data_IF_516851426805
#
_entry.id   IF_516851426805
#
_cell.length_a   1.000
_cell.length_b   1.000
_cell.length_c   1.000
_cell.angle_alpha   90.00
_cell.angle_beta   90.00
_cell.angle_gamma   90.00
#
_symmetry.space_group_name_H-M   'P 1'
#
loop_
_entity.id
_entity.type
_entity.pdbx_description
1 polymer ?
#
# COMPACT_ATOMS: atom_id res chain seq x y z
N UNK A 1 -8.00 -9.23 39.33
CA UNK A 1 -8.52 -8.69 38.81
C UNK A 1 -8.08 -8.46 37.16
N UNK A 2 -8.88 -8.56 35.77
CA UNK A 2 -8.16 -8.53 34.71
C UNK A 2 -7.84 -7.02 34.61
N UNK A 3 -6.54 -6.67 34.08
CA UNK A 3 -6.01 -5.31 34.06
C UNK A 3 -6.90 -4.69 32.76
N UNK A 4 -6.75 -3.42 32.75
CA UNK A 4 -7.64 -2.45 31.73
C UNK A 4 -7.63 -2.89 30.48
N UNK A 5 -5.92 -3.11 30.28
CA UNK A 5 -5.54 -4.08 28.61
C UNK A 5 -6.29 -5.19 28.22
N UNK A 6 -6.52 -6.28 29.24
CA UNK A 6 -7.22 -7.57 29.39
C UNK A 6 -8.82 -7.42 29.11
N UNK A 7 -9.28 -6.38 29.80
CA UNK A 7 -10.67 -6.29 29.62
C UNK A 7 -11.18 -5.39 28.32
N UNK A 8 -10.10 -4.98 27.54
CA UNK A 8 -9.98 -4.02 26.21
C UNK A 8 -10.00 -5.13 25.24
N UNK A 9 -8.95 -5.72 25.29
CA UNK A 9 -8.76 -7.17 24.45
C UNK A 9 -10.25 -7.95 24.33
N UNK A 10 -10.79 -8.51 25.55
CA UNK A 10 -12.48 -9.26 25.44
C UNK A 10 -13.00 -8.55 24.92
N UNK A 11 -12.66 -7.29 25.02
CA UNK A 11 -14.13 -6.71 24.30
C UNK A 11 -14.12 -6.61 22.55
N UNK A 12 -13.05 -6.42 22.04
CA UNK A 12 -12.83 -6.32 21.00
C UNK A 12 -12.84 -7.72 20.62
N UNK A 13 -12.67 -8.98 21.20
CA UNK A 13 -12.70 -10.40 20.79
C UNK A 13 -13.93 -10.76 20.53
N UNK A 14 -14.70 -10.33 22.02
CA UNK A 14 -16.59 -10.37 21.49
C UNK A 14 -16.73 -10.26 20.55
N UNK A 15 -16.37 -8.79 19.96
CA UNK A 15 -17.16 -8.28 19.05
C UNK A 15 -16.91 -8.58 17.98
N UNK A 16 -15.47 -9.70 17.77
CA UNK A 16 -15.18 -9.82 16.59
C UNK A 16 -15.63 -11.27 16.07
N UNK A 17 -16.51 -11.84 17.26
CA UNK A 17 -16.61 -13.48 16.62
C UNK A 17 -17.95 -13.20 16.05
N UNK A 18 -18.66 -12.68 15.86
CA UNK A 18 -19.47 -12.61 14.83
C UNK A 18 -19.17 -12.61 13.52
N UNK A 19 -17.89 -12.24 13.70
CA UNK A 19 -17.19 -12.41 11.59
C UNK A 19 -16.73 -14.00 11.31
N UNK A 20 -16.78 -14.00 10.03
CA UNK A 20 -16.68 -15.24 9.70
C UNK A 20 -14.97 -15.33 9.16
N UNK A 21 -14.47 -16.61 9.67
CA UNK A 21 -12.92 -15.75 9.92
C UNK A 21 -12.40 -17.47 8.48
N UNK A 22 -12.09 -17.06 7.23
CA UNK A 22 -12.34 -17.78 5.83
C UNK A 22 -10.20 -17.86 5.83
N UNK A 23 -9.87 -16.86 5.94
CA UNK A 23 -8.59 -17.00 6.41
C UNK A 23 -7.31 -17.50 6.81
N UNK A 24 -6.61 -18.04 6.31
CA UNK A 24 -5.62 -18.98 6.40
C UNK A 24 -4.09 -18.89 6.13
N UNK A 25 -2.83 -19.05 6.73
CA UNK A 25 -1.73 -18.61 6.48
C UNK A 25 -1.19 -18.68 5.27
N UNK A 26 -1.73 -19.36 4.20
CA UNK A 26 -1.27 -19.24 2.92
C UNK A 26 -2.01 -17.94 1.96
N UNK A 27 -3.43 -17.40 2.35
CA UNK A 27 -4.42 -16.66 2.05
C UNK A 27 -3.61 -15.13 2.41
N UNK A 28 -3.23 -15.36 3.65
CA UNK A 28 -2.18 -13.74 4.60
C UNK A 28 -0.69 -13.78 3.78
N UNK A 29 -0.20 -14.64 3.40
CA UNK A 29 1.00 -14.51 2.71
C UNK A 29 0.71 -13.68 1.07
N UNK A 30 -0.16 -14.28 0.27
CA UNK A 30 -0.38 -14.21 -0.93
C UNK A 30 -1.32 -12.44 -0.58
N UNK A 31 -2.04 -12.25 -0.16
CA UNK A 31 -2.48 -10.90 0.53
C UNK A 31 -1.36 -10.14 0.83
N UNK A 32 -0.29 -10.21 1.61
CA UNK A 32 0.82 -9.23 2.06
C UNK A 32 1.65 -9.36 0.80
N UNK A 33 1.91 -9.83 0.02
CA UNK A 33 3.30 -9.80 -1.38
C UNK A 33 2.23 -8.84 -2.34
N UNK A 34 0.95 -9.32 -2.53
CA UNK A 34 -0.49 -8.57 -3.33
C UNK A 34 -0.23 -7.10 -3.45
N UNK A 35 -0.49 -6.37 -1.45
CA UNK A 35 -0.63 -5.75 -1.42
C UNK A 35 0.56 -4.75 -1.01
N UNK A 36 1.47 -5.38 -0.94
CA UNK A 36 3.10 -4.48 -0.98
C UNK A 36 3.63 -4.56 -2.16
N UNK A 37 3.66 -5.21 -3.17
CA UNK A 37 4.47 -5.37 -4.35
C UNK A 37 3.35 -4.37 -5.44
N UNK A 38 3.81 -3.27 -5.33
CA UNK A 38 3.41 -2.30 -6.53
C UNK A 38 4.50 -2.12 -7.72
N UNK A 39 3.74 -2.06 -8.65
CA UNK A 39 4.53 -1.66 -10.30
C UNK A 39 4.86 -0.41 -10.14
N UNK A 40 4.35 0.46 -9.66
CA UNK A 40 4.79 2.10 -9.74
C UNK A 40 6.25 2.22 -8.99
N UNK A 41 6.93 1.25 -7.97
CA UNK A 41 8.02 1.12 -7.06
C UNK A 41 9.22 0.83 -7.58
N UNK A 42 8.77 -0.27 -8.44
CA UNK A 42 10.19 -0.60 -9.65
C UNK A 42 10.70 0.42 -10.80
N UNK A 43 9.66 1.27 -10.97
CA UNK A 43 10.04 2.54 -11.96
C UNK A 43 10.54 3.84 -11.11
N UNK A 44 9.90 4.19 -9.97
CA UNK A 44 10.67 4.98 -8.73
C UNK A 44 12.00 4.58 -8.39
N UNK A 45 12.21 3.80 -8.09
CA UNK A 45 13.51 2.88 -7.91
C UNK A 45 14.75 3.12 -8.67
N UNK A 46 14.08 2.99 -10.13
CA UNK A 46 15.10 2.89 -11.38
C UNK A 46 15.14 4.28 -11.81
N UNK A 47 14.42 5.30 -11.33
CA UNK A 47 15.55 6.60 -11.53
C UNK A 47 16.36 6.83 -10.72
N UNK A 48 17.14 5.95 -9.64
CA UNK A 48 18.19 5.89 -9.31
C UNK A 48 19.42 4.91 -10.17
N UNK A 49 19.00 4.85 -11.32
CA UNK A 49 19.99 3.84 -12.42
C UNK A 49 21.07 2.56 -11.36
N UNK A 50 22.13 2.68 -11.62
CA UNK A 50 22.91 1.62 -11.07
C UNK A 50 22.85 1.97 -9.71
N UNK A 51 22.50 2.83 -8.83
CA UNK A 51 22.48 3.12 -7.53
C UNK A 51 20.86 1.87 -6.98
N UNK A 52 19.96 1.83 -7.39
CA UNK A 52 19.00 1.32 -7.19
C UNK A 52 19.38 0.36 -5.97
N UNK A 53 20.02 -0.36 -5.99
CA UNK A 53 20.34 -1.88 -5.36
C UNK A 53 20.69 -1.78 -3.72
N UNK A 54 21.67 -0.45 -4.28
CA UNK A 54 22.27 0.20 -2.55
C UNK A 54 21.36 0.91 -1.93
N UNK A 55 20.24 1.56 -2.62
CA UNK A 55 18.90 2.32 -1.85
C UNK A 55 17.80 0.97 -1.70
N UNK A 56 17.36 -0.26 -1.92
CA UNK A 56 17.02 -1.38 -1.77
C UNK A 56 17.42 -1.71 -0.54
N UNK A 57 19.06 -1.88 -0.57
CA UNK A 57 19.27 -2.56 0.45
C UNK A 57 19.52 -1.84 1.92
N UNK A 58 19.82 -0.52 2.02
CA UNK A 58 19.27 0.33 3.08
C UNK A 58 17.79 0.87 3.03
N UNK A 59 16.94 0.59 2.67
CA UNK A 59 15.51 0.36 2.83
C UNK A 59 15.29 -0.74 3.35
N UNK A 60 15.11 -2.06 2.98
CA UNK A 60 15.70 -3.03 3.79
C UNK A 60 16.40 -3.64 5.15
N UNK A 61 17.66 -2.57 5.28
CA UNK A 61 18.03 -2.65 6.76
C UNK A 61 17.38 -1.27 7.39
N UNK A 62 16.86 -0.42 7.01
CA UNK A 62 16.55 0.76 8.04
C UNK A 62 15.30 0.45 8.16
N UNK A 63 14.40 -0.12 7.57
CA UNK A 63 13.04 0.05 7.29
C UNK A 63 12.26 -1.33 7.61
N UNK A 64 12.14 -1.90 6.16
CA UNK A 64 11.79 -3.71 6.14
C UNK A 64 11.53 -4.42 7.43
N UNK A 65 12.56 -4.64 7.88
CA UNK A 65 13.24 -5.17 8.98
C UNK A 65 13.08 -5.15 10.08
N UNK A 66 12.93 -3.71 10.87
CA UNK A 66 12.23 -2.92 11.51
C UNK A 66 10.75 -3.17 11.71
N UNK A 67 10.23 -2.90 10.41
CA UNK A 67 8.36 -3.24 10.20
C UNK A 67 8.10 -4.52 10.60
N UNK A 68 8.91 -5.46 10.24
CA UNK A 68 8.30 -6.85 10.25
C UNK A 68 9.02 -7.01 11.80
N UNK A 69 9.92 -6.84 12.51
CA UNK A 69 9.97 -7.31 13.59
C UNK A 69 9.12 -6.51 14.50
N UNK A 70 8.95 -5.30 14.19
CA UNK A 70 7.31 -4.66 15.14
C UNK A 70 6.41 -5.08 14.98
N UNK A 71 5.78 -5.07 13.80
CA UNK A 71 4.52 -6.44 13.28
C UNK A 71 4.14 -7.42 14.03
N UNK A 72 5.58 -8.21 13.86
CA UNK A 72 5.69 -9.46 14.46
C UNK A 72 5.20 -9.11 16.06
N UNK A 73 6.30 -8.74 16.76
CA UNK A 73 5.65 -8.33 18.04
C UNK A 73 4.83 -7.94 18.23
N UNK A 74 4.12 -7.08 18.10
CA UNK A 74 2.61 -5.98 18.47
C UNK A 74 1.23 -7.32 17.94
N UNK A 75 1.67 -7.65 16.64
CA UNK A 75 0.41 -8.73 16.51
C UNK A 75 0.31 -10.36 17.48
N UNK A 76 1.49 -10.49 17.87
CA UNK A 76 1.68 -11.61 18.75
C UNK A 76 1.43 -11.49 20.14
N UNK A 77 1.24 -9.86 20.70
CA UNK A 77 0.88 -9.32 21.89
C UNK A 77 -0.83 -9.04 21.86
N UNK A 78 -1.23 -8.61 20.38
CA UNK A 78 -2.58 -7.64 20.56
C UNK A 78 -2.93 -8.25 19.31
N UNK A 79 -3.29 -9.63 18.86
CA UNK A 79 -3.64 -10.21 17.52
C UNK A 79 -5.47 -9.93 17.47
N UNK A 80 -5.77 -8.62 17.64
CA UNK A 80 -7.23 -8.01 17.54
C UNK A 80 -7.64 -7.62 16.07
N UNK A 81 -8.63 -7.53 15.73
CA UNK A 81 -9.55 -6.87 14.68
C UNK A 81 -9.52 -5.40 14.85
N UNK A 82 -9.11 -5.26 13.67
CA UNK A 82 -8.45 -3.60 13.34
C UNK A 82 -6.95 -3.02 13.50
N UNK A 83 -6.52 -4.06 13.92
CA UNK A 83 -4.67 -4.34 14.09
C UNK A 83 -3.91 -3.20 14.20
N UNK A 84 -3.55 -2.32 13.84
CA UNK A 84 -3.04 -1.34 14.10
C UNK A 84 -3.65 0.42 14.40
N UNK A 85 -4.76 0.40 14.26
CA UNK A 85 -5.90 1.07 15.33
C UNK A 85 -5.66 0.46 16.68
N UNK A 86 -5.88 -0.67 17.13
CA UNK A 86 -5.69 -1.22 18.34
C UNK A 86 -4.90 -1.36 19.28
N UNK A 87 -3.67 -1.29 18.37
CA UNK A 87 -2.11 -1.52 18.95
C UNK A 87 -2.02 0.23 19.31
N UNK A 88 -2.28 1.21 18.32
CA UNK A 88 -2.27 2.70 18.84
C UNK A 88 -2.49 2.79 19.95
N UNK A 89 -4.01 2.84 20.46
CA UNK A 89 -4.98 2.73 21.36
C UNK A 89 -5.04 1.96 22.29
N UNK A 90 -4.69 1.17 22.41
CA UNK A 90 -3.85 0.26 24.03
C UNK A 90 -2.92 0.97 24.08
N UNK A 91 -1.34 1.16 23.33
CA UNK A 91 -0.25 1.61 23.03
C UNK A 91 -0.12 3.17 24.07
N UNK A 92 -1.55 3.83 23.62
CA UNK A 92 -1.50 4.66 24.66
C UNK A 92 -2.22 5.59 24.04
N UNK A 93 -3.17 5.88 23.45
CA UNK A 93 -4.67 6.04 24.21
C UNK A 93 -5.47 6.34 22.79
N UNK A 94 -6.92 6.52 23.09
CA UNK A 94 -7.89 6.66 21.64
C UNK A 94 -7.80 7.71 20.56
N UNK A 95 -7.17 8.42 20.56
CA UNK A 95 -6.76 9.74 20.01
C UNK A 95 -5.69 9.40 19.22
N UNK A 96 -4.51 8.77 19.59
CA UNK A 96 -3.84 7.68 18.94
C UNK A 96 -3.97 7.02 18.07
N UNK A 97 -4.85 6.28 18.82
CA UNK A 97 -5.53 4.62 17.75
C UNK A 97 -6.53 5.22 16.57
N UNK A 98 -7.36 6.41 17.37
CA UNK A 98 -8.19 7.04 15.81
C UNK A 98 -7.61 7.90 14.56
N UNK A 99 -6.58 8.65 15.17
CA UNK A 99 -5.76 9.07 14.14
C UNK A 99 -4.57 7.98 13.20
N UNK A 100 -4.31 7.00 13.85
CA UNK A 100 -3.48 5.67 13.11
C UNK A 100 -4.69 5.59 12.29
N UNK A 101 -5.62 5.04 12.25
CA UNK A 101 -7.07 4.45 11.51
C UNK A 101 -7.19 5.52 10.82
N UNK A 102 -7.29 6.77 11.10
CA UNK A 102 -8.11 7.97 9.88
C UNK A 102 -7.20 7.74 8.96
N UNK A 103 -5.53 7.79 9.53
CA UNK A 103 -4.40 8.47 7.96
C UNK A 103 -4.57 7.27 7.36
N UNK A 104 -4.26 5.51 7.84
CA UNK A 104 -4.16 4.20 7.11
C UNK A 104 -5.16 4.63 6.33
N UNK A 105 -6.95 5.06 6.46
CA UNK A 105 -8.33 5.10 6.05
C UNK A 105 -7.28 5.95 4.44
N UNK A 106 -7.24 7.28 4.92
CA UNK A 106 -6.73 8.29 3.73
C UNK A 106 -5.86 7.45 2.65
N UNK A 107 -4.75 6.72 3.11
CA UNK A 107 -3.69 5.94 2.57
C UNK A 107 -4.88 5.42 1.45
N UNK A 108 -5.84 4.27 2.21
CA UNK A 108 -6.42 3.34 1.38
C UNK A 108 -7.47 3.90 -0.03
N UNK A 109 -8.14 5.49 0.35
CA UNK A 109 -8.77 5.83 -0.13
C UNK A 109 -8.40 5.93 -1.01
N UNK A 110 -6.76 6.86 -1.24
CA UNK A 110 -5.57 7.36 -1.91
C UNK A 110 -5.50 6.13 -2.99
N UNK A 111 -4.71 5.07 -2.78
CA UNK A 111 -4.18 4.22 -3.22
C UNK A 111 -5.53 3.84 -4.67
N UNK A 112 -6.84 3.48 -4.02
CA UNK A 112 -7.95 2.79 -4.11
C UNK A 112 -8.31 4.07 -5.52
N UNK A 113 -8.22 4.91 -5.61
CA UNK A 113 -8.38 6.05 -6.14
C UNK A 113 -7.57 6.31 -7.40
N UNK A 114 -5.88 6.04 -7.53
CA UNK A 114 -5.32 6.04 -8.09
C UNK A 114 -5.41 4.09 -8.90
N UNK A 115 -6.79 3.16 -8.85
CA UNK A 115 -6.64 2.30 -9.44
C UNK A 115 -7.02 2.47 -10.70
N UNK A 116 -8.08 3.40 -11.05
CA UNK A 116 -8.44 3.76 -12.43
C UNK A 116 -7.12 3.98 -13.28
N UNK A 117 -6.64 4.93 -13.19
CA UNK A 117 -5.31 5.25 -13.58
C UNK A 117 -4.51 4.31 -13.77
N UNK A 118 -3.80 3.79 -12.90
CA UNK A 118 -3.15 1.88 -13.58
C UNK A 118 -3.76 0.83 -14.50
N UNK A 119 -4.89 1.00 -14.08
CA UNK A 119 -5.89 0.09 -14.49
C UNK A 119 -6.23 0.55 -16.64
N UNK A 120 -6.44 2.07 -16.84
CA UNK A 120 -6.13 2.59 -17.87
C UNK A 120 -5.02 2.84 -18.55
N UNK A 121 -4.03 2.78 -18.00
CA UNK A 121 -2.16 2.97 -18.70
C UNK A 121 -2.45 1.48 -18.97
N UNK A 122 -2.73 0.36 -18.15
CA UNK A 122 -2.23 -0.88 -18.65
C UNK A 122 -3.30 -1.10 -20.13
N UNK A 123 -4.55 -1.04 -19.93
CA UNK A 123 -5.00 -1.48 -21.33
C UNK A 123 -4.66 -0.19 -22.25
N UNK A 124 -4.04 1.08 -22.17
CA UNK A 124 -3.16 1.81 -23.40
C UNK A 124 -2.57 0.82 -23.76
N UNK A 125 -1.40 0.60 -22.83
CA UNK A 125 -0.50 -0.46 -23.12
C UNK A 125 -0.43 -1.86 -23.88
N UNK A 126 -1.47 -2.41 -23.48
CA UNK A 126 -1.91 -3.77 -23.85
C UNK A 126 -2.51 -3.66 -24.97
N UNK A 127 -3.60 -2.53 -25.93
CA UNK A 127 -3.84 -2.11 -27.14
C UNK A 127 -2.83 -1.88 -27.77
N UNK A 128 -1.65 -0.97 -27.43
CA UNK A 128 -1.06 -0.16 -27.88
C UNK A 128 -0.98 1.28 -28.30
N UNK A 129 -0.68 2.02 -29.54
CA UNK A 129 -0.27 3.30 -29.79
C UNK A 129 -1.66 3.77 -30.07
N UNK A 130 -2.50 3.08 -30.98
CA UNK A 130 -3.84 3.60 -31.07
C UNK A 130 -4.80 4.00 -29.52
N UNK A 131 -4.04 3.64 -28.44
CA UNK A 131 -5.16 3.77 -27.32
C UNK A 131 -4.21 4.56 -26.44
N UNK A 132 -2.99 5.18 -27.19
CA UNK A 132 -1.95 6.01 -26.14
C UNK A 132 -2.54 7.17 -25.57
N UNK A 133 -4.05 7.84 -26.12
CA UNK A 133 -5.34 8.58 -25.88
C UNK A 133 -5.61 8.37 -24.28
N UNK A 134 -6.05 7.55 -23.99
CA UNK A 134 -6.92 6.62 -22.98
C UNK A 134 -6.42 7.16 -21.77
N UNK A 135 -5.26 7.10 -21.29
CA UNK A 135 -4.63 8.13 -19.95
C UNK A 135 -4.67 9.26 -19.85
N UNK A 136 -4.95 10.21 -20.88
CA UNK A 136 -5.24 11.48 -20.61
C UNK A 136 -6.32 12.06 -20.98
N UNK A 137 -7.01 10.90 -20.97
CA UNK A 137 -8.59 11.53 -20.88
C UNK A 137 -9.69 10.70 -19.61
N UNK A 138 -9.57 12.13 -19.14
CA UNK A 138 -10.25 12.17 -17.71
C UNK A 138 -11.42 11.31 -17.78
N UNK A 139 -12.60 11.71 -18.30
CA UNK A 139 -13.58 10.84 -18.91
C UNK A 139 -13.23 9.41 -19.04
N UNK A 140 -12.18 8.90 -19.75
CA UNK A 140 -11.55 7.17 -19.49
C UNK A 140 -11.53 7.27 -18.38
N UNK A 141 -10.62 7.31 -17.28
CA UNK A 141 -10.09 7.09 -16.22
C UNK A 141 -11.26 7.11 -15.31
N UNK A 142 -11.82 8.49 -15.47
CA UNK A 142 -13.34 8.19 -14.56
C UNK A 142 -14.43 7.44 -14.87
N UNK A 143 -14.55 6.77 -15.65
CA UNK A 143 -15.47 5.87 -15.85
C UNK A 143 -14.80 4.14 -15.25
N UNK A 144 -13.37 4.11 -15.41
CA UNK A 144 -13.11 2.74 -15.38
C UNK A 144 -12.70 2.55 -13.57
N UNK A 145 -12.43 3.84 -12.96
CA UNK A 145 -12.73 3.91 -11.72
C UNK A 145 -13.96 3.90 -11.33
N UNK A 146 -14.87 4.34 -11.86
CA UNK A 146 -16.45 4.32 -11.83
C UNK A 146 -16.75 2.20 -11.37
N UNK A 147 -16.03 2.11 -12.53
CA UNK A 147 -16.72 0.77 -12.74
C UNK A 147 -15.51 -0.06 -11.94
N UNK A 148 -14.65 -0.15 -11.41
CA UNK A 148 -13.82 -0.89 -11.01
C UNK A 148 -13.85 -0.54 -9.48
N UNK A 149 -14.17 0.74 -9.05
CA UNK A 149 -14.68 1.11 -7.03
C UNK A 149 -16.24 0.43 -7.15
N UNK A 150 -17.06 0.34 -8.15
CA UNK A 150 -18.37 -0.35 -7.96
C UNK A 150 -18.32 -1.95 -7.85
N UNK A 151 -17.87 -2.34 -8.44
CA UNK A 151 -17.13 -3.90 -8.77
C UNK A 151 -16.81 -4.40 -7.93
N UNK A 152 -15.66 -3.73 -7.06
CA UNK A 152 -15.01 -3.91 -5.95
C UNK A 152 -15.71 -3.76 -4.68
N UNK A 153 -17.02 -2.86 -3.88
CA UNK A 153 -17.78 -2.71 -3.41
C UNK A 153 -18.65 -4.02 -3.39
N UNK A 154 -19.53 -4.45 -4.60
CA UNK A 154 -20.21 -5.34 -4.88
C UNK A 154 -19.42 -6.34 -4.15
N UNK A 155 -18.42 -6.97 -4.08
CA UNK A 155 -17.65 -8.35 -4.18
C UNK A 155 -17.19 -7.97 -2.73
N UNK A 156 -16.77 -6.87 -2.09
CA UNK A 156 -16.63 -6.71 -0.31
C UNK A 156 -17.87 -6.92 0.30
N UNK A 157 -19.02 -6.61 -0.15
CA UNK A 157 -20.53 -6.43 -0.27
C UNK A 157 -20.28 -7.87 0.75
N UNK A 158 -20.41 -9.01 -0.66
CA UNK A 158 -20.43 -10.40 -0.73
C UNK A 158 -19.47 -11.14 0.17
N UNK A 159 -18.53 -10.46 0.81
CA UNK A 159 -17.50 -11.13 2.02
C UNK A 159 -16.77 -11.50 1.17
N UNK A 160 -15.61 -11.47 2.28
CA UNK A 160 -14.28 -12.48 2.13
C UNK A 160 -14.42 -13.78 1.86
N UNK A 161 -15.03 -14.53 1.91
CA UNK A 161 -15.26 -15.57 0.82
C UNK A 161 -14.74 -15.73 -0.63
N UNK A 162 -15.44 -14.50 -0.91
CA UNK A 162 -15.32 -14.03 -2.42
C UNK A 162 -14.15 -13.05 -2.39
N UNK A 163 -13.87 -12.56 -1.55
CA UNK A 163 -12.77 -11.12 -1.79
C UNK A 163 -11.78 -12.49 -2.19
N UNK A 164 -10.99 -13.38 -1.13
CA UNK A 164 -9.84 -14.10 -0.83
C UNK A 164 -9.68 -14.79 -2.29
N UNK A 165 -10.55 -15.18 -3.48
CA UNK A 165 -10.39 -15.85 -4.81
C UNK A 165 -9.48 -14.60 -5.37
N UNK A 166 -10.63 -13.55 -5.50
CA UNK A 166 -9.68 -12.37 -6.23
C UNK A 166 -8.37 -12.22 -5.77
N UNK A 167 -8.37 -12.02 -4.76
CA UNK A 167 -6.38 -11.67 -4.25
C UNK A 167 -5.93 -12.86 -4.48
N UNK A 168 -6.19 -14.34 -3.97
CA UNK A 168 -5.23 -15.19 -4.77
C UNK A 168 -4.96 -15.08 -6.26
N UNK A 169 -6.05 -14.92 -7.50
CA UNK A 169 -5.87 -15.02 -8.25
C UNK A 169 -5.03 -13.96 -8.83
N UNK A 170 -5.49 -12.88 -8.14
CA UNK A 170 -3.97 -11.56 -8.62
C UNK A 170 -2.97 -11.40 -8.05
N UNK A 171 -2.83 -12.17 -7.26
CA UNK A 171 -1.38 -12.45 -6.63
C UNK A 171 -0.73 -13.20 -7.76
N UNK A 172 -1.67 -14.90 -8.65
CA UNK A 172 -0.90 -15.71 -9.18
C UNK A 172 -0.41 -14.76 -10.40
N UNK A 173 -1.49 -13.97 -10.47
CA UNK A 173 -1.44 -13.22 -12.18
C UNK A 173 0.49 -12.19 -11.94
N UNK A 174 0.30 -11.44 -10.67
CA UNK A 174 0.88 -11.25 -10.57
C UNK A 174 2.88 -11.41 -10.52
N UNK A 175 2.49 -12.93 -9.39
CA UNK A 175 3.89 -13.92 -9.86
C UNK A 175 3.81 -14.29 -11.03
N UNK A 176 3.37 -14.61 -12.07
CA UNK A 176 3.37 -14.63 -13.55
C UNK A 176 3.94 -13.33 -14.33
N UNK A 177 3.62 -12.33 -13.89
CA UNK A 177 4.07 -11.05 -14.72
C UNK A 177 5.67 -10.87 -14.14
N UNK A 178 5.95 -10.87 -12.59
CA UNK A 178 7.11 -10.39 -12.22
C UNK A 178 7.91 -11.84 -12.80
N UNK A 179 7.66 -12.75 -12.72
CA UNK A 179 8.53 -13.95 -13.18
C UNK A 179 8.87 -13.70 -14.77
N UNK A 180 8.07 -13.02 -15.42
CA UNK A 180 8.32 -12.97 -17.11
C UNK A 180 8.89 -11.30 -16.98
N UNK A 181 8.80 -10.48 -16.27
CA UNK A 181 9.44 -9.32 -15.80
C UNK A 181 11.34 -9.67 -15.44
N UNK A 182 10.86 -10.88 -14.78
CA UNK A 182 12.41 -10.87 -14.25
C UNK A 182 13.43 -11.97 -14.93
N UNK A 183 12.62 -12.80 -15.88
CA UNK A 183 13.30 -13.36 -16.70
C UNK A 183 13.73 -12.97 -18.17
N UNK A 184 13.18 -11.70 -18.12
CA UNK A 184 13.10 -11.03 -19.32
C UNK A 184 14.35 -10.47 -19.99
N UNK A 185 14.96 -9.85 -19.15
CA UNK A 185 16.58 -9.68 -19.39
C UNK A 185 17.62 -10.56 -19.75
N UNK A 186 16.91 -11.94 -18.87
CA UNK A 186 17.83 -13.18 -19.09
C UNK A 186 17.96 -13.98 -21.18
N UNK A 187 16.37 -13.26 -21.50
CA UNK A 187 16.05 -13.75 -22.38
C UNK A 187 16.77 -12.78 -23.63
N UNK A 188 16.54 -11.39 -23.24
CA UNK A 188 17.18 -10.64 -24.39
C UNK A 188 18.71 -10.48 -23.87
N UNK A 189 19.50 -11.29 -23.45
CA UNK A 189 20.99 -11.69 -23.61
C UNK A 189 21.02 -12.50 -24.39
N UNK A 190 20.44 -13.79 -24.37
CA UNK A 190 20.34 -15.13 -24.87
C UNK A 190 20.19 -14.78 -26.35
N UNK A 191 19.43 -13.67 -26.70
CA UNK A 191 19.05 -13.27 -28.24
C UNK A 191 19.67 -11.80 -28.67
N UNK A 192 20.94 -11.73 -27.68
CA UNK A 192 22.04 -10.42 -28.24
C UNK A 192 21.22 -8.85 -28.29
N UNK A 193 20.05 -9.05 -27.82
CA UNK A 193 19.24 -7.74 -27.79
C UNK A 193 20.16 -6.81 -26.33
N UNK A 194 20.36 -7.15 -25.90
CA UNK A 194 21.14 -6.92 -24.50
C UNK A 194 22.68 -7.00 -24.53
N UNK A 195 23.54 -6.51 -24.65
CA UNK A 195 24.84 -6.47 -24.33
C UNK A 195 25.47 -7.20 -22.81
N UNK A 196 25.01 -6.59 -21.69
CA UNK A 196 25.00 -6.84 -20.83
C UNK A 196 24.04 -7.01 -19.88
N UNK A 197 23.71 -7.93 -18.23
CA UNK A 197 23.10 -7.35 -17.65
C UNK A 197 23.19 -7.88 -16.21
N UNK A 198 23.63 -7.12 -15.23
CA UNK A 198 24.39 -6.86 -13.97
C UNK A 198 23.22 -6.53 -13.09
N UNK A 199 22.09 -7.33 -12.79
CA UNK A 199 20.93 -6.85 -11.69
C UNK A 199 21.57 -6.60 -10.35
N UNK A 200 22.39 -7.21 -9.68
CA UNK A 200 23.21 -7.11 -8.63
C UNK A 200 24.13 -6.21 -8.36
N UNK A 201 24.37 -5.16 -9.08
CA UNK A 201 25.77 -4.44 -9.10
C UNK A 201 25.41 -3.42 -8.37
N UNK A 202 26.57 -3.57 -7.12
CA UNK A 202 26.42 -2.01 -6.06
C UNK A 202 27.18 -0.69 -6.83
N UNK A 203 26.30 0.27 -6.71
CA UNK A 203 27.07 1.34 -7.07
C UNK A 203 26.07 1.85 -6.31
N UNK A 204 27.27 3.43 -6.06
CA UNK A 204 27.13 4.50 -5.44
C UNK A 204 26.08 5.44 -6.43
N UNK A 205 25.25 6.63 -5.49
CA UNK A 205 24.52 7.36 -6.60
C UNK A 205 25.78 8.29 -7.17
N UNK A 206 25.15 8.79 -7.86
CA UNK A 206 26.15 10.06 -8.72
C UNK A 206 24.98 11.11 -9.02
N UNK A 207 23.51 11.01 -8.16
CA UNK A 207 22.78 12.31 -8.24
C UNK A 207 22.62 13.15 -6.86
N UNK A 208 22.05 14.43 -7.04
CA UNK A 208 22.10 14.47 -5.62
C UNK A 208 21.49 14.23 -4.50
N UNK A 209 22.36 14.26 -3.66
CA UNK A 209 21.79 13.54 -2.21
C UNK A 209 20.65 13.74 -1.90
N UNK A 210 19.73 14.75 -1.77
CA UNK A 210 18.55 14.90 -1.77
C UNK A 210 17.49 14.43 -2.80
N UNK A 211 17.95 14.39 -3.87
CA UNK A 211 17.05 13.85 -4.90
C UNK A 211 16.73 12.19 -4.49
N UNK A 212 18.31 11.62 -4.36
CA UNK A 212 18.30 10.29 -3.42
C UNK A 212 17.49 9.86 -2.59
N UNK A 213 17.27 10.62 -1.73
CA UNK A 213 16.62 10.93 0.11
C UNK A 213 15.14 10.62 -0.41
N UNK A 214 14.96 11.63 -1.48
CA UNK A 214 13.40 11.38 -1.80
C UNK A 214 12.37 10.02 -2.42
N UNK A 215 13.69 9.33 -3.48
CA UNK A 215 13.57 8.51 -3.72
C UNK A 215 13.58 7.36 -2.61
N UNK A 216 14.52 7.30 -1.85
CA UNK A 216 14.98 6.42 -0.67
C UNK A 216 13.34 6.30 0.25
N UNK A 217 12.75 7.15 0.96
CA UNK A 217 11.85 7.82 1.37
C UNK A 217 10.68 7.18 0.52
N UNK A 218 10.56 6.97 -0.53
CA UNK A 218 9.46 6.57 -1.08
C UNK A 218 9.64 5.10 -1.17
N UNK A 219 10.47 4.34 -1.62
CA UNK A 219 11.15 2.80 -1.26
C UNK A 219 10.72 2.60 0.15
N UNK A 220 11.16 3.20 0.94
CA UNK A 220 10.86 2.73 2.21
C UNK A 220 9.36 2.67 2.96
N UNK A 221 8.89 3.92 2.64
CA UNK A 221 7.33 3.90 3.37
C UNK A 221 6.50 3.79 2.52
N UNK A 222 7.05 4.18 1.18
CA UNK A 222 6.04 3.93 0.31
C UNK A 222 5.87 2.08 -0.51
N UNK A 223 6.97 1.49 -0.78
CA UNK A 223 7.49 0.15 -1.06
C UNK A 223 6.93 -0.22 -0.59
N UNK A 224 7.81 -0.33 0.86
CA UNK A 224 8.14 -1.64 1.50
C UNK A 224 7.14 -1.83 2.72
N UNK A 225 6.01 -0.75 2.71
CA UNK A 225 5.30 -1.38 3.90
C UNK A 225 3.80 -2.02 3.50
N UNK A 226 3.54 -2.63 4.50
CA UNK A 226 2.13 -3.19 4.30
C UNK A 226 1.65 -4.37 5.40
N UNK A 227 3.05 -5.16 6.20
CA UNK A 227 3.00 -5.90 6.90
C UNK A 227 2.07 -5.85 8.53
N UNK A 228 1.91 -4.63 8.20
CA UNK A 228 0.85 -4.46 9.66
C UNK A 228 -1.05 -4.13 9.02
N UNK A 229 -1.24 -4.81 7.54
CA UNK A 229 -2.34 -3.85 6.44
C UNK A 229 -3.29 -5.72 6.95
N UNK A 230 -2.41 -6.88 7.31
CA UNK A 230 -3.15 -7.59 6.78
C UNK A 230 -3.73 -8.13 8.67
N UNK A 231 -2.92 -7.43 9.73
CA UNK A 231 -3.54 -7.40 11.20
C UNK A 231 -4.99 -6.65 11.55
N UNK A 232 -5.44 -5.89 10.05
CA UNK A 232 -6.48 -5.24 9.99
C UNK A 232 -7.64 -6.74 10.31
N UNK A 233 -7.32 -7.39 9.55
CA UNK A 233 -8.02 -8.60 9.53
C UNK A 233 -8.12 -9.70 10.38
N UNK A 234 -7.70 -9.27 11.22
CA UNK A 234 -6.90 -10.38 12.38
C UNK A 234 -8.13 -11.41 13.08
N UNK A 235 -9.71 -10.72 13.32
CA UNK A 235 -10.68 -11.37 13.54
C UNK A 235 -11.45 -12.13 12.38
N UNK A 236 -10.72 -11.97 11.09
CA UNK A 236 -11.23 -12.80 9.97
C UNK A 236 -10.44 -14.47 9.53
N UNK A 237 -9.28 -14.10 10.71
CA UNK A 237 -8.04 -14.86 10.77
C UNK A 237 -8.41 -16.05 11.65
N UNK A 238 -7.92 -17.41 11.02
CA UNK A 238 -7.88 -18.52 11.57
C UNK A 238 -7.18 -19.25 13.02
N UNK A 239 -5.95 -18.39 13.03
CA UNK A 239 -5.02 -17.98 14.18
C UNK A 239 -4.65 -17.14 13.97
N UNK A 240 -4.80 -15.91 14.23
CA UNK A 240 -4.22 -14.69 14.15
C UNK A 240 -2.88 -14.30 14.77
N UNK A 241 -2.78 -14.36 15.95
CA UNK A 241 -1.67 -14.63 16.60
C UNK A 241 -0.57 -15.44 16.11
N UNK A 242 -0.39 -16.45 15.50
CA UNK A 242 0.43 -17.36 14.57
C UNK A 242 1.04 -16.97 13.48
N UNK A 243 -0.34 -16.90 12.32
CA UNK A 243 -0.17 -16.83 10.95
C UNK A 243 0.06 -15.56 10.58
N UNK A 244 -0.24 -14.34 10.97
CA UNK A 244 0.34 -13.05 10.49
C UNK A 244 2.16 -13.11 11.22
N UNK A 245 2.60 -13.27 12.08
CA UNK A 245 3.81 -13.25 12.34
C UNK A 245 4.33 -13.80 11.39
N UNK A 246 3.84 -15.60 10.85
CA UNK A 246 4.24 -16.13 9.77
C UNK A 246 4.15 -15.75 8.71
N UNK A 247 3.24 -15.31 8.19
CA UNK A 247 2.86 -14.57 6.97
C UNK A 247 4.02 -13.68 7.15
N UNK A 248 4.87 -12.34 7.30
CA UNK A 248 5.34 -11.44 7.23
C UNK A 248 6.96 -12.21 6.97
N UNK A 249 7.38 -13.49 7.99
CA UNK A 249 8.47 -14.21 7.47
C UNK A 249 8.50 -14.58 6.24
N UNK A 250 7.25 -15.42 5.60
CA UNK A 250 7.48 -15.83 4.38
C UNK A 250 7.42 -14.73 3.51
N UNK A 251 6.55 -14.12 3.55
CA UNK A 251 6.42 -12.83 2.45
C UNK A 251 7.71 -11.74 2.32
N UNK A 252 8.46 -11.92 3.22
CA UNK A 252 9.37 -10.58 3.09
C UNK A 252 10.64 -10.94 2.29
N UNK A 253 11.12 -11.84 2.33
CA UNK A 253 12.84 -12.37 0.73
C UNK A 253 11.50 -12.08 -0.33
N UNK A 254 10.71 -12.58 -0.69
CA UNK A 254 10.01 -12.51 -1.81
C UNK A 254 9.60 -11.30 -2.55
N UNK A 255 8.97 -10.34 -1.30
CA UNK A 255 8.96 -9.10 -1.87
C UNK A 255 10.16 -8.47 -2.35
N UNK A 256 11.29 -9.03 -1.55
CA UNK A 256 12.19 -7.92 -1.41
C UNK A 256 12.76 -8.42 -2.82
N UNK A 257 12.58 -9.37 -3.20
CA UNK A 257 13.49 -10.03 -5.06
C UNK A 257 12.90 -9.63 -6.07
N UNK A 258 10.97 -9.30 -5.56
CA UNK A 258 10.41 -8.79 -6.70
C UNK A 258 11.16 -7.58 -6.90
N UNK A 259 10.94 -6.52 -5.96
CA UNK A 259 11.52 -5.81 -6.21
C UNK A 259 12.56 -5.29 -6.43
N UNK A 260 13.75 -5.63 -6.31
CA UNK A 260 14.89 -5.46 -6.67
C UNK A 260 15.33 -5.81 -8.29
N UNK A 261 14.93 -7.39 -8.61
CA UNK A 261 15.16 -8.13 -9.75
C UNK A 261 14.24 -7.04 -10.59
N UNK A 262 12.95 -6.75 -9.79
CA UNK A 262 11.98 -6.22 -11.03
C UNK A 262 12.51 -4.38 -11.52
N UNK A 263 13.37 -3.97 -10.58
CA UNK A 263 13.63 -2.95 -11.24
C UNK A 263 14.57 -3.04 -11.85
N UNK A 264 15.91 -3.73 -11.86
CA UNK A 264 16.91 -4.06 -12.87
C UNK A 264 16.58 -4.57 -14.21
N UNK A 265 15.45 -5.00 -13.99
CA UNK A 265 14.82 -5.39 -15.56
C UNK A 265 14.10 -4.03 -16.09
N UNK A 266 13.11 -3.46 -15.24
CA UNK A 266 12.90 -1.83 -16.05
C UNK A 266 14.37 -1.22 -16.36
N UNK A 267 15.11 -1.49 -15.46
CA UNK A 267 16.49 -0.21 -16.27
C UNK A 267 17.02 -1.19 -17.28
N UNK A 268 17.05 -2.79 -17.81
CA UNK A 268 17.93 -3.13 -18.42
C UNK A 268 17.29 -2.49 -19.64
N UNK A 269 15.73 -2.52 -19.70
CA UNK A 269 15.38 -2.07 -21.11
C UNK A 269 14.47 -0.76 -21.75
N UNK A 270 14.40 -0.11 -20.21
CA UNK A 270 14.11 1.48 -20.55
C UNK A 270 15.21 2.13 -20.95
N UNK A 271 16.37 2.03 -20.22
CA UNK A 271 17.65 2.80 -20.81
C UNK A 271 17.26 4.51 -20.42
N UNK A 272 17.77 5.16 -21.46
CA UNK A 272 17.54 6.41 -21.57
C UNK A 272 16.07 7.12 -21.42
N UNK A 273 15.15 5.88 -22.10
CA UNK A 273 13.98 7.18 -22.28
C UNK A 273 13.50 7.12 -21.35
N UNK A 274 12.45 8.19 -20.99
CA UNK A 274 11.63 8.66 -19.69
C UNK A 274 10.54 7.02 -19.26
N UNK A 275 11.16 7.26 -17.96
CA UNK A 275 10.34 6.29 -17.04
C UNK A 275 8.92 6.43 -16.87
N UNK A 276 7.81 5.64 -17.48
CA UNK A 276 6.38 6.01 -16.86
C UNK A 276 6.36 4.83 -15.59
N UNK A 277 5.75 6.08 -14.63
CA UNK A 277 5.84 6.27 -13.30
C UNK A 277 4.31 4.96 -12.69
N UNK A 278 3.24 5.47 -13.84
CA UNK A 278 2.14 4.85 -13.26
C UNK A 278 2.33 3.05 -14.34
N UNK A 279 3.26 3.20 -15.20
CA UNK A 279 3.23 2.42 -15.97
C UNK A 279 4.40 1.18 -16.46
N UNK A 280 5.66 1.62 -15.28
CA UNK A 280 6.84 1.10 -15.80
C UNK A 280 7.06 -0.76 -16.36
N UNK A 281 6.45 -1.53 -15.51
CA UNK A 281 6.03 -3.03 -15.86
C UNK A 281 5.29 -3.07 -17.59
N UNK A 282 4.49 -2.42 -17.53
CA UNK A 282 3.92 -2.54 -19.19
C UNK A 282 4.86 -1.94 -19.81
N UNK A 283 5.44 -0.79 -20.01
CA UNK A 283 6.32 -0.46 -20.85
C UNK A 283 7.21 -1.06 -21.04
N UNK A 284 8.10 -1.79 -20.01
CA UNK A 284 9.11 -2.70 -20.01
C UNK A 284 8.81 -3.64 -21.10
N UNK A 285 7.51 -4.87 -20.50
CA UNK A 285 7.05 -5.88 -21.23
C UNK A 285 7.06 -5.39 -22.65
N UNK A 286 6.25 -4.22 -23.11
CA UNK A 286 6.17 -3.75 -24.51
C UNK A 286 7.67 -3.48 -25.30
N UNK A 287 8.77 -2.89 -24.71
CA UNK A 287 10.36 -2.47 -25.10
C UNK A 287 11.07 -4.19 -24.85
N UNK A 288 10.68 -5.21 -23.99
CA UNK A 288 11.31 -6.20 -23.73
C UNK A 288 11.63 -6.88 -24.71
N UNK A 289 9.95 -7.29 -25.25
CA UNK A 289 9.04 -7.98 -26.28
C UNK A 289 8.69 -7.74 -27.71
N UNK A 290 9.84 -6.87 -27.93
CA UNK A 290 9.27 -6.18 -29.65
C UNK A 290 9.77 -6.82 -30.35
N UNK A 291 11.05 -7.28 -30.29
CA UNK A 291 11.07 -8.08 -31.33
C UNK A 291 11.47 -9.24 -31.99
N UNK A 292 10.08 -10.01 -31.04
CA UNK A 292 9.15 -11.61 -31.28
C UNK A 292 8.19 -11.08 -32.08
N UNK A 293 8.13 -12.15 -32.82
CA UNK A 293 6.90 -12.21 -34.05
C UNK A 293 5.59 -11.56 -33.39
N UNK A 294 5.47 -12.56 -32.28
CA UNK A 294 4.31 -12.53 -31.54
C UNK A 294 4.09 -11.68 -30.34
N UNK A 295 5.04 -10.81 -30.40
CA UNK A 295 5.70 -10.03 -29.62
C UNK A 295 4.24 -9.09 -28.82
N UNK A 296 3.36 -8.31 -29.77
CA UNK A 296 2.47 -7.44 -29.30
C UNK A 296 0.90 -8.33 -28.96
N UNK A 297 1.02 -9.87 -28.69
CA UNK A 297 -0.26 -10.31 -27.94
C UNK A 297 0.78 -11.00 -27.19
N UNK A 298 1.43 -11.26 -26.23
CA UNK A 298 2.56 -11.83 -25.45
C UNK A 298 2.81 -10.54 -24.39
N UNK A 299 2.96 -9.34 -24.93
CA UNK A 299 2.83 -8.37 -24.45
C UNK A 299 1.44 -8.10 -23.75
N UNK A 300 0.33 -7.99 -24.51
CA UNK A 300 -1.01 -7.79 -23.89
C UNK A 300 -1.42 -8.71 -22.92
N UNK A 301 -1.19 -10.07 -22.80
CA UNK A 301 -1.60 -10.94 -22.22
C UNK A 301 -0.65 -10.90 -21.19
N UNK A 302 0.61 -10.59 -20.95
CA UNK A 302 1.11 -10.02 -19.77
C UNK A 302 0.61 -8.54 -18.89
N UNK A 303 0.35 -7.82 -19.65
CA UNK A 303 -0.37 -6.50 -19.11
C UNK A 303 -1.76 -6.90 -18.86
N UNK A 304 -1.99 -7.64 -19.45
CA UNK A 304 -4.17 -7.84 -19.13
C UNK A 304 -3.81 -8.87 -17.44
N UNK A 305 -2.84 -9.44 -17.21
CA UNK A 305 -2.62 -9.86 -16.09
C UNK A 305 -2.26 -8.90 -15.01
N UNK A 306 -1.45 -8.17 -15.37
CA UNK A 306 -0.98 -6.75 -14.42
C UNK A 306 -2.31 -6.13 -14.34
N UNK A 307 -3.49 -5.98 -14.85
CA UNK A 307 -4.64 -5.13 -14.72
C UNK A 307 -5.55 -6.18 -13.47
N UNK A 308 -5.03 -7.61 -13.60
CA UNK A 308 -5.86 -8.46 -12.55
C UNK A 308 -5.61 -8.40 -11.54
N UNK A 309 -4.45 -8.27 -11.68
CA UNK A 309 -3.14 -7.83 -10.34
C UNK A 309 -3.16 -6.75 -9.51
N UNK A 310 -3.53 -5.58 -10.42
CA UNK A 310 -4.58 -4.50 -9.83
C UNK A 310 -5.35 -3.98 -9.57
N UNK A 311 -6.39 -4.82 -9.85
CA UNK A 311 -7.77 -5.23 -9.41
C UNK A 311 -7.85 -6.05 -8.28
N UNK A 312 -6.70 -7.10 -8.26
CA UNK A 312 -7.13 -7.54 -6.81
C UNK A 312 -6.48 -7.10 -5.53
N UNK A 313 -4.81 -6.03 -6.41
CA UNK A 313 -4.56 -4.97 -4.93
C UNK A 313 -5.45 -4.12 -4.45
N UNK A 314 -5.87 -3.67 -5.68
CA UNK A 314 -7.20 -2.31 -5.07
C UNK A 314 -8.44 -3.43 -4.15
N UNK A 315 -8.79 -4.69 -4.75
CA UNK A 315 -9.44 -4.75 -3.78
C UNK A 315 -9.45 -5.32 -2.27
N UNK A 316 -8.11 -5.75 -1.75
CA UNK A 316 -7.37 -5.96 -0.62
C UNK A 316 -7.51 -4.10 -0.03
N UNK A 317 -6.90 -3.58 -0.21
CA UNK A 317 -7.47 -1.80 -0.34
C UNK A 317 -8.88 -1.84 0.52
N UNK A 318 -9.83 -2.15 -0.52
CA UNK A 318 -11.48 -1.97 -0.33
C UNK A 318 -11.93 -2.92 0.59
N UNK A 319 -11.24 -3.69 1.48
CA UNK A 319 -11.19 -4.89 1.94
C UNK A 319 -11.05 -4.50 3.57
N UNK A 320 -9.91 -3.84 3.48
CA UNK A 320 -9.18 -3.30 4.91
C UNK A 320 -9.64 -1.99 5.12
N UNK A 321 -9.60 -1.32 4.36
CA UNK A 321 -10.55 0.52 4.30
C UNK A 321 -12.03 0.11 5.06
N UNK A 322 -12.35 -0.52 4.58
CA UNK A 322 -13.86 -0.91 5.34
C UNK A 322 -14.08 -1.14 6.72
N UNK A 323 -13.26 -1.98 7.14
CA UNK A 323 -12.90 -2.12 8.11
C UNK A 323 -13.02 -1.32 9.58
N UNK A 324 -12.13 -0.54 9.28
CA UNK A 324 -11.32 0.97 10.47
C UNK A 324 -12.97 1.83 10.37
N UNK A 325 -13.47 2.14 9.69
CA UNK A 325 -14.75 2.54 10.08
C UNK A 325 -15.38 2.15 10.88
N UNK A 326 -15.76 0.70 10.52
CA UNK A 326 -16.45 0.23 11.26
C UNK A 326 -16.10 -0.76 12.94
N UNK A 327 -14.93 -0.53 13.16
CA UNK A 327 -14.71 -0.58 14.12
C UNK A 327 -14.19 0.62 14.73
N UNK A 328 -13.56 1.86 14.60
CA UNK A 328 -13.94 3.39 15.08
C UNK A 328 -15.40 3.37 15.69
N UNK A 329 -16.37 2.60 14.81
CA UNK A 329 -18.19 2.61 15.32
C UNK A 329 -18.21 2.17 16.70
N UNK A 330 -17.68 1.05 16.67
CA UNK A 330 -17.61 -0.15 18.03
C UNK A 330 -16.92 1.21 19.18
N UNK A 331 -16.01 1.50 18.75
CA UNK A 331 -15.81 2.62 20.11
C UNK A 331 -16.49 3.75 19.97
N UNK A 332 -17.83 3.62 19.76
CA UNK A 332 -18.48 4.92 19.66
C UNK A 332 -18.03 6.11 19.08
N UNK A 333 -16.62 6.25 18.38
CA UNK A 333 -16.23 7.63 18.06
C UNK A 333 -16.77 8.00 16.48
N UNK A 334 -17.19 6.90 15.57
CA UNK A 334 -18.27 7.08 14.43
C UNK A 334 -20.00 6.70 14.97
N UNK A 335 -20.51 6.88 13.82
CA UNK A 335 -21.68 6.82 14.48
C UNK A 335 -22.23 5.07 13.88
N UNK A 336 -23.04 4.66 14.67
CA UNK A 336 -23.44 3.10 14.43
C UNK A 336 -23.52 2.57 13.39
N UNK A 337 -24.18 3.77 12.12
CA UNK A 337 -24.27 3.14 10.91
C UNK A 337 -23.00 2.61 10.30
N UNK A 338 -21.69 2.65 10.87
CA UNK A 338 -20.61 2.53 9.88
C UNK A 338 -20.26 1.17 10.82
N UNK A 339 -20.50 0.44 11.61
CA UNK A 339 -20.82 -0.64 12.55
C UNK A 339 -21.59 -1.90 11.86
N UNK A 340 -22.95 -0.91 11.43
CA UNK A 340 -23.89 -2.52 10.99
C UNK A 340 -23.26 -3.22 10.15
N UNK A 341 -23.71 -4.65 10.30
CA UNK A 341 -23.02 -5.69 9.30
C UNK A 341 -24.65 -6.03 8.18
N UNK A 342 -23.81 -6.49 7.21
CA UNK A 342 -24.73 -7.17 6.68
C UNK A 342 -26.12 -8.24 7.43
N UNK A 343 -26.84 -9.06 7.33
CA UNK A 343 -27.70 -9.89 8.27
C UNK A 343 -27.36 -11.44 7.32
N UNK A 344 -27.32 -11.24 6.09
CA UNK A 344 -26.20 -12.73 5.33
C UNK A 344 -24.89 -12.87 4.93
N UNK A 345 -24.25 -11.83 4.76
CA UNK A 345 -22.82 -11.71 4.68
C UNK A 345 -22.21 -11.51 5.82
N UNK A 346 -22.39 -10.68 6.62
CA UNK A 346 -21.88 -10.06 7.67
C UNK A 346 -20.81 -9.65 7.63
N UNK A 347 -20.69 -8.42 6.46
CA UNK A 347 -19.61 -7.42 6.10
C UNK A 347 -20.50 -6.46 6.35
N UNK A 348 -19.45 -4.96 6.46
CA UNK A 348 -19.70 -3.37 6.95
C UNK A 348 -20.66 -2.92 5.46
N UNK A 349 -21.80 -3.26 4.77
CA UNK A 349 -22.06 -2.36 3.90
C UNK A 349 -22.40 -1.10 3.67
N UNK A 350 -22.50 0.24 4.70
CA UNK A 350 -22.61 1.63 5.26
C UNK A 350 -21.12 1.94 4.88
N UNK A 351 -20.35 1.09 5.57
CA UNK A 351 -18.60 1.28 5.59
C UNK A 351 -17.92 1.29 4.11
N UNK A 352 -18.58 0.19 3.71
CA UNK A 352 -17.67 -0.07 1.81
C UNK A 352 -18.66 1.43 0.80
N UNK A 353 -20.02 1.42 1.16
CA UNK A 353 -20.36 2.70 0.31
C UNK A 353 -19.55 3.81 0.47
N UNK A 354 -19.54 4.40 1.77
CA UNK A 354 -18.48 5.19 2.32
C UNK A 354 -17.04 5.05 1.40
N UNK A 355 -16.34 4.19 1.84
CA UNK A 355 -15.55 4.05 1.32
C UNK A 355 -14.72 4.60 -0.81
N UNK A 356 -16.21 3.83 -0.80
CA UNK A 356 -16.55 3.76 -2.05
C UNK A 356 -16.76 5.42 -3.02
N UNK A 357 -17.58 5.94 -2.29
CA UNK A 357 -17.98 7.20 -2.44
C UNK A 357 -17.25 8.48 -2.10
N UNK A 358 -16.10 8.22 -1.68
CA UNK A 358 -15.19 9.05 -1.45
C UNK A 358 -14.33 8.83 -1.93
N UNK A 359 -13.60 7.70 -2.22
CA UNK A 359 -12.49 7.50 -3.48
C UNK A 359 -12.70 8.04 -4.55
N UNK A 360 -13.97 7.79 -5.46
CA UNK A 360 -14.42 8.26 -6.36
C UNK A 360 -14.81 9.51 -6.71
N UNK A 361 -15.19 10.70 -5.17
CA UNK A 361 -14.81 12.15 -5.31
C UNK A 361 -13.21 12.06 -5.47
N UNK A 362 -12.41 11.48 -4.68
CA UNK A 362 -10.64 11.57 -4.99
C UNK A 362 -10.20 11.57 -6.42
N UNK A 363 -10.78 10.24 -6.87
CA UNK A 363 -9.80 10.24 -8.14
C UNK A 363 -10.84 11.21 -9.17
N UNK A 364 -11.93 11.59 -9.32
CA UNK A 364 -12.79 12.70 -9.80
C UNK A 364 -11.86 13.85 -9.27
N UNK A 365 -11.59 14.45 -8.51
CA UNK A 365 -11.11 15.30 -7.66
C UNK A 365 -9.36 16.12 -7.92
N UNK A 366 -8.81 14.82 -7.99
CA UNK A 366 -7.30 14.95 -8.87
C UNK A 366 -7.19 14.78 -9.95
N UNK A 367 -7.73 14.90 -11.00
CA UNK A 367 -7.64 15.19 -12.42
C UNK A 367 -7.67 16.44 -12.69
N UNK A 368 -8.44 17.34 -11.97
CA UNK A 368 -8.86 18.73 -12.16
C UNK A 368 -7.52 19.64 -12.27
N UNK A 369 -7.53 20.19 -13.51
CA UNK A 369 -6.14 21.35 -13.67
C UNK A 369 -4.55 20.50 -13.48
N UNK A 370 -4.52 19.24 -13.21
CA UNK A 370 -3.38 18.49 -13.64
C UNK A 370 -2.94 17.78 -14.92
N UNK A 371 -1.94 17.39 -15.24
CA UNK A 371 -1.59 16.28 -15.98
C UNK A 371 -1.51 14.68 -15.49
N UNK A 372 -1.55 13.83 -16.07
CA UNK A 372 -1.51 12.63 -15.20
C UNK A 372 -0.62 12.15 -13.98
N UNK A 373 0.49 12.15 -15.05
CA UNK A 373 1.64 12.42 -14.04
C UNK A 373 2.05 13.26 -12.81
N UNK A 374 1.58 14.91 -12.72
CA UNK A 374 1.36 15.01 -11.66
C UNK A 374 0.39 15.13 -10.78
N UNK A 375 -1.09 14.52 -11.54
CA UNK A 375 -2.40 14.27 -10.50
C UNK A 375 -1.52 12.58 -10.01
N UNK A 376 -1.11 11.66 -10.88
CA UNK A 376 -0.36 10.72 -9.97
C UNK A 376 0.26 10.83 -8.58
N UNK A 377 1.20 11.64 -8.84
CA UNK A 377 2.41 12.16 -7.93
C UNK A 377 1.86 12.78 -6.90
N UNK A 378 0.57 13.52 -7.17
CA UNK A 378 -0.18 14.55 -6.22
C UNK A 378 -0.86 13.61 -4.92
N UNK A 379 -1.08 12.60 -5.38
CA UNK A 379 -2.16 11.57 -4.86
C UNK A 379 -1.05 10.63 -4.13
N UNK A 380 -0.48 10.08 -4.58
CA UNK A 380 0.48 9.26 -4.24
C UNK A 380 1.50 9.76 -2.87
N UNK A 381 2.04 10.85 -3.37
CA UNK A 381 2.73 11.56 -2.30
C UNK A 381 1.90 11.86 -1.34
N UNK A 382 0.57 12.03 -1.15
CA UNK A 382 0.08 12.15 -0.54
C UNK A 382 -0.49 10.93 0.70
N UNK A 383 -0.21 10.32 -0.33
CA UNK A 383 -0.78 8.47 0.57
C UNK A 383 0.55 7.78 0.91
N UNK A 384 1.56 8.90 0.51
CA UNK A 384 3.41 8.57 1.42
C UNK A 384 3.33 9.26 2.68
N UNK A 385 2.50 10.48 3.18
CA UNK A 385 2.41 11.29 3.95
C UNK A 385 1.83 10.46 4.98
N UNK A 386 0.43 10.47 4.72
CA UNK A 386 -0.40 9.54 5.33
C UNK A 386 -0.10 7.95 5.98
N UNK A 387 0.61 7.62 5.23
CA UNK A 387 1.70 6.19 6.00
C UNK A 387 2.76 6.34 6.38
N UNK A 388 3.64 7.57 6.42
CA UNK A 388 4.27 7.97 7.12
C UNK A 388 3.57 8.24 8.78
N UNK A 389 2.90 8.87 8.93
CA UNK A 389 2.67 8.76 10.19
C UNK A 389 1.83 7.54 10.92
N UNK A 390 1.36 7.19 9.94
CA UNK A 390 0.93 5.59 10.39
C UNK A 390 2.32 4.82 11.11
N UNK A 391 3.26 4.73 10.25
CA UNK A 391 4.83 4.02 10.52
C UNK A 391 5.40 4.60 11.67
N UNK A 392 5.46 6.08 11.75
CA UNK A 392 5.77 6.87 13.22
C UNK A 392 5.43 6.43 14.04
N UNK A 393 3.94 6.49 14.09
CA UNK A 393 3.34 6.39 15.29
C UNK A 393 3.29 4.55 16.32
N UNK A 394 3.14 3.62 14.94
CA UNK A 394 3.58 2.01 15.07
C UNK A 394 4.83 1.54 15.79
N UNK A 395 5.95 2.48 15.30
CA UNK A 395 7.79 2.75 15.90
C UNK A 395 7.62 3.16 17.12
N UNK A 396 6.66 3.95 17.45
CA UNK A 396 6.64 4.54 18.47
C UNK A 396 6.21 3.77 19.47
N UNK A 397 5.42 2.96 19.51
CA UNK A 397 4.76 1.90 20.78
C UNK A 397 5.91 1.04 21.24
N UNK A 398 6.62 0.52 20.91
CA UNK A 398 7.61 -0.14 21.91
C UNK A 398 8.65 0.70 22.46
N UNK A 399 8.62 1.76 21.78
CA UNK A 399 9.64 3.00 22.61
C UNK A 399 8.90 3.41 23.72
N UNK A 400 7.87 4.28 23.72
CA UNK A 400 7.04 4.99 24.45
C UNK A 400 5.59 4.22 25.11
N UNK A 401 4.95 3.18 24.73
CA UNK A 401 3.82 3.18 24.78
C UNK A 401 3.48 2.29 25.87
N UNK A 402 2.45 2.05 26.38
CA UNK A 402 1.83 1.28 27.57
C UNK A 402 2.60 0.71 28.62
N UNK A 403 2.78 0.51 29.65
CA UNK A 403 3.54 -0.52 30.66
C UNK A 403 3.66 -1.70 30.47
N UNK A 404 3.14 -2.66 29.76
CA UNK A 404 3.10 -4.32 29.44
C UNK A 404 3.81 -4.05 27.98
N UNK A 405 3.31 -3.41 27.37
CA UNK A 405 3.22 -3.16 25.71
C UNK A 405 5.42 -2.74 26.08
N UNK A 406 5.40 -1.75 26.50
CA UNK A 406 6.84 -1.10 26.43
C UNK A 406 7.68 -2.24 27.16
N UNK A 407 7.66 -2.65 28.78
CA UNK A 407 8.20 -3.86 29.36
C UNK A 407 8.26 -4.91 28.78
N UNK A 408 7.59 -5.30 28.15
CA UNK A 408 7.96 -6.77 26.98
C UNK A 408 9.06 -6.64 25.38
N UNK A 409 9.00 -5.16 25.14
CA UNK A 409 10.06 -5.09 24.25
C UNK A 409 11.30 -5.21 24.58
N UNK A 410 12.26 -6.14 23.76
CA UNK A 410 13.77 -6.17 23.96
C UNK A 410 14.58 -4.78 23.96
N UNK A 411 15.45 -4.89 24.07
CA UNK A 411 16.77 -3.51 23.66
C UNK A 411 16.57 -3.32 22.24
N UNK A 412 16.67 -4.53 21.76
CA UNK A 412 17.02 -4.68 20.71
C UNK A 412 15.73 -4.11 19.27
N UNK A 413 14.33 -4.80 19.98
CA UNK A 413 13.37 -4.29 19.33
C UNK A 413 12.88 -2.51 19.10
N UNK A 414 13.51 -2.01 20.38
CA UNK A 414 13.57 -0.64 20.36
C UNK A 414 14.78 0.08 19.86
N UNK A 415 15.97 -0.49 19.50
CA UNK A 415 17.20 0.45 18.79
C UNK A 415 16.46 0.12 16.99
N UNK A 416 15.59 -0.86 16.53
CA UNK A 416 15.03 -1.13 15.40
C UNK A 416 13.75 -0.50 15.34
N UNK A 417 13.08 -0.02 16.38
CA UNK A 417 12.10 1.06 15.79
C UNK A 417 12.58 2.62 16.62
N UNK A 418 13.68 2.89 16.55
CA UNK A 418 14.01 4.17 16.33
C UNK A 418 14.56 4.36 15.51
N UNK A 419 15.15 3.20 14.93
CA UNK A 419 15.42 3.26 12.78
C UNK A 419 14.48 3.56 12.27
N UNK A 420 13.44 2.58 12.38
CA UNK A 420 12.29 2.66 11.51
C UNK A 420 11.50 3.92 11.61
N UNK A 421 11.41 4.83 12.85
CA UNK A 421 10.56 5.81 13.10
C UNK A 421 11.54 7.15 12.93
N UNK A 422 12.38 7.19 12.56
CA UNK A 422 13.54 8.33 11.95
C UNK A 422 13.36 8.35 10.44
N UNK A 423 13.38 7.15 9.60
CA UNK A 423 13.04 6.78 8.70
C UNK A 423 11.20 7.07 8.71
N UNK A 424 10.75 6.78 9.12
CA UNK A 424 9.56 7.37 8.63
C UNK A 424 9.50 8.58 9.15
N UNK A 425 10.08 9.60 10.04
CA UNK A 425 9.90 11.22 9.76
C UNK A 425 10.37 11.80 8.73
N UNK A 426 11.61 10.77 8.23
CA UNK A 426 12.45 11.28 7.25
C UNK A 426 11.55 11.31 5.75
N UNK A 427 10.57 10.28 5.46
CA UNK A 427 9.78 10.34 4.70
C UNK A 427 8.83 10.47 4.50
N UNK A 428 8.22 11.54 5.28
CA UNK A 428 7.20 12.85 5.65
C UNK A 428 7.45 13.83 5.43
N UNK A 429 8.81 14.21 5.83
CA UNK A 429 9.59 15.13 5.20
C UNK A 429 10.10 15.15 3.72
N UNK A 430 10.69 14.24 3.20
CA UNK A 430 11.04 14.02 1.60
C UNK A 430 10.44 13.55 0.99
N UNK A 431 8.86 13.09 0.79
CA UNK A 431 7.83 12.80 0.19
C UNK A 431 6.86 14.12 -0.25
N UNK A 432 6.85 14.80 0.16
CA UNK A 432 6.44 16.33 -0.37
C UNK A 432 7.19 16.88 -1.59
N UNK A 433 7.82 16.51 -1.45
CA UNK A 433 8.95 17.10 -3.10
C UNK A 433 8.79 16.09 -4.51
N UNK A 434 8.11 16.87 -5.44
CA UNK A 434 8.14 16.13 -6.71
C UNK A 434 9.16 15.13 -7.22
N UNK A 435 9.28 13.72 -7.80
CA UNK A 435 10.29 13.18 -8.12
C UNK A 435 10.25 13.28 -9.74
N UNK A 436 9.55 14.20 -10.50
CA UNK A 436 9.11 14.51 -11.73
C UNK A 436 9.56 15.87 -11.98
N UNK A 437 9.83 16.40 -13.23
CA UNK A 437 9.49 17.55 -13.84
C UNK A 437 8.24 18.02 -13.31
N UNK A 438 8.13 19.44 -12.63
CA UNK A 438 6.31 20.27 -12.52
C UNK A 438 7.03 21.74 -13.05
N UNK A 439 6.24 22.42 -12.92
CA UNK A 439 6.37 24.04 -13.79
C UNK A 439 6.95 24.28 -12.59
N UNK A 440 6.36 24.29 -10.58
CA UNK A 440 7.18 25.12 -9.63
C UNK A 440 6.98 23.45 -8.21
N UNK A 441 8.16 23.43 -8.25
CA UNK A 441 8.00 22.37 -6.83
C UNK A 441 7.41 22.79 -5.72
N UNK A 442 7.58 24.11 -5.66
CA UNK A 442 7.17 24.98 -4.49
C UNK A 442 6.00 24.62 -4.55
N UNK A 443 5.42 25.32 -5.19
CA UNK A 443 3.46 24.91 -5.13
C UNK A 443 3.15 23.20 -5.27
N UNK A 444 3.86 22.21 -5.76
CA UNK A 444 3.57 21.43 -5.33
C UNK A 444 3.93 20.46 -3.87
N UNK A 445 4.83 21.06 -3.51
CA UNK A 445 4.83 21.17 -2.04
C UNK A 445 3.35 21.42 -1.15
N UNK A 446 3.69 22.92 -1.69
CA UNK A 446 2.65 23.18 -0.84
C UNK A 446 0.67 22.80 -0.84
N UNK A 447 0.78 22.39 -2.05
CA UNK A 447 -0.22 21.08 -2.16
C UNK A 447 -0.58 20.23 -1.43
N UNK A 448 1.04 18.89 -1.19
CA UNK A 448 0.78 18.10 -0.49
C UNK A 448 0.70 18.32 0.84
N UNK A 449 1.21 19.25 1.11
CA UNK A 449 1.23 19.94 2.89
C UNK A 449 -0.17 20.42 3.12
N UNK A 450 -1.11 21.10 2.13
CA UNK A 450 -1.87 21.73 2.31
C UNK A 450 -3.50 20.38 2.58
N UNK A 451 -3.26 19.33 1.14
CA UNK A 451 -4.30 18.21 1.52
C UNK A 451 -3.78 17.36 2.75
N UNK A 452 -2.77 17.12 2.99
CA UNK A 452 -2.42 16.56 4.11
C UNK A 452 -2.75 17.22 5.50
N UNK A 453 -2.79 18.24 5.77
CA UNK A 453 -2.97 18.82 6.89
C UNK A 453 -4.27 18.98 6.51
N UNK A 454 -4.71 19.52 5.90
CA UNK A 454 -6.51 19.54 5.94
C UNK A 454 -7.22 18.48 6.28
N UNK A 455 -7.01 17.45 5.46
CA UNK A 455 -7.25 16.01 5.88
C UNK A 455 -7.39 15.37 7.51
N UNK A 456 -5.60 15.37 7.93
CA UNK A 456 -5.84 15.25 9.44
C UNK A 456 -6.53 16.28 10.16
N UNK A 457 -6.71 17.89 9.95
CA UNK A 457 -7.16 18.85 10.44
C UNK A 457 -8.99 18.46 10.64
N UNK A 458 -9.28 17.89 9.47
CA UNK A 458 -10.85 16.87 9.85
C UNK A 458 -11.04 15.89 10.77
N UNK A 459 -10.16 14.73 10.30
CA UNK A 459 -9.95 13.89 11.31
C UNK A 459 -10.21 14.01 12.41
N UNK A 460 -8.82 15.15 13.35
CA UNK A 460 -9.01 15.44 14.56
C UNK A 460 -10.32 16.14 14.57
N UNK A 461 -11.08 16.92 14.00
CA UNK A 461 -12.42 17.60 14.00
C UNK A 461 -13.56 16.41 14.60
N UNK A 462 -13.57 15.42 13.46
CA UNK A 462 -14.54 14.32 13.52
C UNK A 462 -13.97 13.47 15.37
N UNK A 463 -12.85 13.40 15.32
CA UNK A 463 -12.28 12.56 17.06
C UNK A 463 -13.16 13.35 17.85
N UNK A 464 -13.25 14.91 17.65
CA UNK A 464 -13.70 15.57 18.77
C UNK A 464 -15.27 15.71 19.33
N UNK A 465 -15.57 16.08 17.34
CA UNK A 465 -16.94 15.45 18.01
C UNK A 465 -18.04 14.30 18.54
N UNK A 466 -17.25 13.45 18.17
CA UNK A 466 -17.24 12.01 18.65
C UNK A 466 -17.28 11.81 20.14
N UNK A 467 -15.88 12.34 20.60
CA UNK A 467 -16.04 12.38 21.95
C UNK A 467 -16.72 13.04 22.92
N UNK A 468 -17.15 14.06 22.05
CA UNK A 468 -18.22 14.73 22.90
C UNK A 468 -19.47 14.45 22.74
N UNK A 469 -20.10 13.64 21.59
CA UNK A 469 -21.31 12.96 21.69
C UNK A 469 -21.55 11.65 22.53
N UNK A 470 -20.44 11.15 23.14
CA UNK A 470 -20.17 10.12 24.22
C UNK A 470 -20.08 10.29 25.51
N UNK A 471 -19.79 11.80 25.83
CA UNK A 471 -19.80 12.21 26.90
C UNK A 471 -21.26 12.71 27.50
N UNK A 472 -22.20 12.88 26.52
CA UNK A 472 -23.59 13.87 26.78
C UNK A 472 -24.54 12.46 26.68
#
# INVERSE_FOLDING_TARGET
MPTKLERAEQNVETRSESLKKPLGLFDLVLTQILFVVGSSWVGAAAKLGQAHLFFWLLAILLFYIPQAAVVIYLSNRMPLEGGIYQWAKLGFNEFAGFIVAWNLWLLSITVIALGGMFITTNISYAIGPGAAWMPDSKWCVALISAALVGGLGWACVRGLSLGKWVHNIGAFAMFVVYAALIFLPLLGLARGELKTYQPLQLALPTMSIFYCFNIFSKLSVGALSGFEYVAILAGETRAPARDIGRSVLIASPVIALMFILGTSSVLAFVGNSPIDLIGPVPQTLRLGLQSFPIAGAVAAIGILLMTTRTIASTSVHVTGSSRLPMVAGWDRLLPNWFSRLHPRYKTPVNSIIFVGATTLLIAIASQIGAGIQEAFQLVDNAANVFYGIVYFTMFAIPIFGAGAIRSGASIWLRIVAICGAAVSLSAIFFTIYPIIDVPSRLSFAVKIIAVTGIANAIGVAIFLVGRKRRRG
#
